data_IF_740966569608
#
_entry.id   IF_740966569608
#
_cell.length_a   1.000
_cell.length_b   1.000
_cell.length_c   1.000
_cell.angle_alpha   90.00
_cell.angle_beta   90.00
_cell.angle_gamma   90.00
#
_symmetry.space_group_name_H-M   'P 1'
#
loop_
_entity.id
_entity.type
_entity.pdbx_description
1 polymer ?
#
# COMPACT_ATOMS: atom_id res chain seq x y z
N UNK A 1 38.84 4.17 32.45
CA UNK A 1 39.22 2.90 31.83
C UNK A 1 38.82 1.45 32.08
N UNK A 2 38.13 1.12 33.63
CA UNK A 2 37.60 -0.08 34.32
C UNK A 2 36.17 0.00 34.57
N UNK A 3 35.42 0.90 33.18
CA UNK A 3 34.10 0.86 32.57
C UNK A 3 34.08 -0.11 31.26
N UNK A 4 34.65 -0.52 30.55
CA UNK A 4 34.50 -0.59 29.61
C UNK A 4 34.82 -2.52 29.45
N UNK A 5 35.28 -3.26 30.59
CA UNK A 5 35.28 -4.28 30.54
C UNK A 5 34.02 -5.21 31.10
N UNK A 6 33.05 -4.54 31.87
CA UNK A 6 31.92 -5.33 32.11
C UNK A 6 30.80 -6.33 31.77
N UNK A 7 30.81 -5.79 30.17
CA UNK A 7 29.47 -6.31 29.16
C UNK A 7 30.21 -7.62 28.38
N UNK A 8 30.73 -8.07 29.00
CA UNK A 8 32.03 -9.56 28.03
C UNK A 8 31.52 -10.53 28.37
N UNK A 9 30.28 -10.73 28.97
CA UNK A 9 29.86 -12.01 30.01
C UNK A 9 28.52 -12.50 29.49
N UNK A 10 27.40 -12.05 28.94
CA UNK A 10 26.28 -12.80 28.70
C UNK A 10 25.52 -12.93 27.95
N UNK A 11 26.02 -12.01 26.53
CA UNK A 11 24.71 -11.97 25.53
C UNK A 11 25.49 -12.44 23.85
N UNK A 12 25.33 -14.04 23.53
CA UNK A 12 25.72 -14.04 22.45
C UNK A 12 25.39 -12.90 21.02
N UNK A 13 26.31 -12.65 20.56
CA UNK A 13 25.91 -12.04 19.05
C UNK A 13 25.12 -12.61 18.12
N UNK A 14 23.75 -12.24 17.36
CA UNK A 14 23.11 -13.49 16.38
C UNK A 14 23.81 -13.66 15.28
N UNK A 15 25.00 -12.70 15.36
CA UNK A 15 26.11 -13.54 14.49
C UNK A 15 26.89 -14.61 14.54
N UNK A 16 27.26 -14.45 16.17
CA UNK A 16 27.91 -15.85 16.17
C UNK A 16 26.76 -16.81 16.65
N UNK A 17 25.75 -16.91 17.04
CA UNK A 17 24.82 -17.72 16.87
C UNK A 17 24.28 -18.33 16.39
N UNK A 18 24.67 -17.90 14.83
CA UNK A 18 24.24 -17.89 13.26
C UNK A 18 25.45 -18.78 12.97
N UNK A 19 26.60 -19.45 13.68
CA UNK A 19 27.82 -19.93 12.81
C UNK A 19 28.48 -18.57 12.49
N UNK A 20 28.95 -17.45 12.34
CA UNK A 20 29.63 -16.58 12.30
C UNK A 20 29.56 -16.23 10.91
N UNK A 21 30.48 -16.40 9.85
CA UNK A 21 30.91 -15.88 8.46
C UNK A 21 29.91 -16.64 7.81
N UNK A 22 30.76 -18.26 8.06
CA UNK A 22 29.98 -18.85 7.06
C UNK A 22 28.64 -19.51 7.43
N UNK A 23 27.85 -19.09 8.78
CA UNK A 23 26.68 -19.08 8.72
C UNK A 23 25.91 -18.25 7.95
N UNK A 24 26.55 -17.19 7.77
CA UNK A 24 25.54 -15.81 7.08
C UNK A 24 25.72 -16.48 5.71
N UNK A 25 26.92 -17.07 5.64
CA UNK A 25 27.62 -17.42 3.77
C UNK A 25 26.08 -18.41 3.45
N UNK A 26 25.89 -19.44 4.17
CA UNK A 26 24.74 -20.19 3.90
C UNK A 26 23.42 -19.42 3.78
N UNK A 27 23.05 -18.60 4.94
CA UNK A 27 21.64 -18.12 4.92
C UNK A 27 21.89 -16.94 3.73
N UNK A 28 22.69 -16.46 3.39
CA UNK A 28 22.60 -15.92 1.93
C UNK A 28 22.45 -16.72 0.62
N UNK A 29 22.94 -17.72 0.69
CA UNK A 29 22.81 -18.36 -0.44
C UNK A 29 21.04 -19.57 -0.69
N UNK A 30 20.93 -19.39 0.76
CA UNK A 30 19.52 -20.17 0.91
C UNK A 30 18.50 -18.86 0.92
N UNK A 31 18.78 -17.96 1.17
CA UNK A 31 17.83 -16.44 0.31
C UNK A 31 17.45 -16.61 -0.82
N UNK A 32 18.87 -16.37 -1.24
CA UNK A 32 18.70 -16.43 -2.71
C UNK A 32 17.92 -17.16 -4.01
N UNK A 33 17.62 -18.47 -3.27
CA UNK A 33 17.15 -20.06 -3.76
C UNK A 33 15.99 -19.30 -3.49
N UNK A 34 15.16 -19.11 -2.60
CA UNK A 34 14.26 -18.73 -1.86
C UNK A 34 13.28 -17.89 -2.57
N UNK A 35 13.79 -16.49 -2.83
CA UNK A 35 13.39 -15.15 -3.28
C UNK A 35 13.70 -15.49 -5.36
N UNK A 36 14.22 -16.24 -5.98
CA UNK A 36 14.18 -16.63 -7.24
C UNK A 36 12.91 -17.64 -7.18
N UNK A 37 12.79 -17.92 -6.27
CA UNK A 37 11.43 -18.88 -6.93
C UNK A 37 10.23 -18.35 -6.33
N UNK A 38 10.18 -17.51 -5.61
CA UNK A 38 8.84 -16.61 -5.09
C UNK A 38 8.29 -16.13 -6.18
N UNK A 39 7.51 -16.26 -6.98
CA UNK A 39 6.69 -15.25 -7.95
C UNK A 39 6.09 -14.05 -7.99
N UNK A 40 6.06 -13.54 -6.02
CA UNK A 40 5.27 -12.22 -6.02
C UNK A 40 7.05 -11.40 -5.87
N UNK A 41 8.19 -11.88 -5.76
CA UNK A 41 9.19 -11.46 -5.60
C UNK A 41 10.31 -11.12 -6.18
N UNK A 42 10.36 -12.37 -7.08
CA UNK A 42 11.55 -12.58 -8.21
C UNK A 42 11.74 -11.70 -9.02
N UNK A 43 11.21 -11.17 -9.62
CA UNK A 43 11.12 -9.82 -11.03
C UNK A 43 12.04 -8.77 -9.92
N UNK A 44 12.63 -8.77 -8.40
CA UNK A 44 13.42 -7.71 -7.80
C UNK A 44 15.21 -7.89 -7.96
N UNK A 45 14.82 -9.90 -8.41
CA UNK A 45 16.62 -10.33 -7.96
C UNK A 45 16.85 -11.01 -9.17
N UNK A 46 16.25 -10.59 -10.65
CA UNK A 46 16.87 -11.07 -11.86
C UNK A 46 17.79 -10.19 -12.63
N UNK A 47 18.60 -10.62 -13.49
CA UNK A 47 19.54 -9.64 -14.21
C UNK A 47 20.93 -9.60 -13.92
N UNK A 48 21.89 -8.77 -14.93
CA UNK A 48 23.48 -8.81 -15.05
C UNK A 48 23.83 -8.05 -13.83
N UNK A 49 22.98 -7.52 -12.67
CA UNK A 49 23.60 -7.03 -11.03
C UNK A 49 23.74 -7.65 -10.90
N UNK A 50 22.82 -8.65 -10.26
CA UNK A 50 22.59 -9.92 -9.36
C UNK A 50 23.95 -10.14 -8.55
N UNK A 51 24.83 -10.22 -9.04
CA UNK A 51 26.12 -10.46 -7.80
C UNK A 51 26.43 -9.76 -6.87
N UNK A 52 26.20 -8.25 -7.73
CA UNK A 52 26.55 -7.48 -6.77
C UNK A 52 25.84 -7.31 -6.23
N UNK A 53 24.37 -6.72 -6.39
CA UNK A 53 23.28 -6.64 -4.81
C UNK A 53 23.63 -8.13 -3.78
N UNK A 54 23.59 -9.59 -4.24
CA UNK A 54 24.13 -10.34 -3.33
C UNK A 54 25.21 -9.83 -2.28
N UNK A 55 26.46 -9.45 -2.70
CA UNK A 55 27.04 -8.99 -2.15
C UNK A 55 27.16 -7.70 -1.66
N UNK A 56 26.34 -6.48 -1.68
CA UNK A 56 26.59 -5.73 -1.12
C UNK A 56 25.02 -5.96 0.28
N UNK A 57 23.80 -6.94 -0.24
CA UNK A 57 23.10 -7.25 0.58
C UNK A 57 23.77 -8.13 1.65
N UNK A 58 25.09 -9.45 1.64
CA UNK A 58 25.36 -9.94 2.33
C UNK A 58 25.84 -8.90 3.34
N UNK A 59 27.10 -8.00 3.03
CA UNK A 59 27.56 -7.15 3.65
C UNK A 59 26.67 -6.54 4.96
N UNK A 60 25.36 -5.77 4.13
CA UNK A 60 24.55 -5.37 5.20
C UNK A 60 23.66 -5.88 6.02
N UNK A 61 23.47 -7.27 5.49
CA UNK A 61 22.78 -8.13 6.75
C UNK A 61 23.82 -8.86 7.73
N UNK A 62 25.17 -9.17 7.28
CA UNK A 62 26.12 -9.20 8.29
C UNK A 62 26.15 -8.20 9.33
N UNK A 63 26.34 -7.06 9.11
CA UNK A 63 26.40 -5.93 9.55
C UNK A 63 25.27 -5.64 10.48
N UNK A 64 23.72 -5.84 10.20
CA UNK A 64 22.37 -5.82 10.82
C UNK A 64 22.54 -6.42 12.09
N UNK A 65 23.16 -7.48 12.00
CA UNK A 65 23.34 -9.14 12.56
C UNK A 65 24.35 -9.08 13.52
N UNK A 66 25.05 -8.09 13.63
CA UNK A 66 26.11 -7.66 14.40
C UNK A 66 27.62 -8.16 14.20
N UNK A 67 27.73 -8.83 12.90
CA UNK A 67 28.94 -9.32 12.34
C UNK A 67 29.91 -8.25 12.31
N UNK A 68 31.12 -8.14 11.62
CA UNK A 68 32.51 -7.13 11.79
C UNK A 68 32.34 -6.53 10.80
N UNK A 69 31.68 -6.95 9.86
CA UNK A 69 31.03 -6.09 8.24
C UNK A 69 30.87 -4.77 8.51
N UNK A 70 31.22 -3.37 8.05
CA UNK A 70 30.92 -2.46 7.76
C UNK A 70 29.83 -2.20 6.52
N UNK A 71 28.73 -2.05 6.10
CA UNK A 71 28.42 -1.84 4.93
C UNK A 71 28.60 -0.58 4.19
N UNK A 72 29.34 0.03 3.31
CA UNK A 72 30.22 0.96 2.47
C UNK A 72 29.01 1.57 1.32
N UNK A 73 27.94 0.80 1.04
CA UNK A 73 27.17 0.90 0.11
C UNK A 73 26.56 2.09 -0.15
N UNK A 74 25.66 1.98 -1.33
CA UNK A 74 24.38 3.36 -1.03
C UNK A 74 23.73 3.55 -0.20
N UNK A 75 23.14 4.55 0.19
CA UNK A 75 21.66 4.76 1.01
C UNK A 75 20.84 3.72 0.72
N UNK A 76 20.39 3.55 1.77
CA UNK A 76 19.37 2.59 1.90
C UNK A 76 17.98 3.01 1.34
N UNK A 77 17.49 4.18 1.59
CA UNK A 77 16.69 5.31 0.68
C UNK A 77 16.62 5.42 -0.50
N UNK A 78 18.12 5.57 -0.75
CA UNK A 78 18.24 6.37 -1.97
C UNK A 78 18.02 5.14 -2.87
N UNK A 79 18.49 4.24 -2.42
CA UNK A 79 18.63 2.79 -3.30
C UNK A 79 17.18 1.98 -3.78
N UNK A 80 16.59 1.80 -2.91
CA UNK A 80 15.38 1.76 -2.99
C UNK A 80 14.28 2.77 -3.38
N UNK A 81 14.67 3.50 -3.18
CA UNK A 81 13.47 5.04 -4.09
C UNK A 81 13.29 4.77 -5.24
N UNK A 82 14.04 4.23 -6.28
CA UNK A 82 13.82 4.00 -7.38
C UNK A 82 13.17 2.58 -7.86
N UNK A 83 12.90 1.58 -6.95
CA UNK A 83 12.37 0.30 -6.76
C UNK A 83 11.14 0.42 -6.35
N UNK A 84 9.75 0.06 -7.10
CA UNK A 84 8.27 0.19 -6.36
C UNK A 84 8.16 -1.27 -5.76
N UNK A 85 8.59 -1.24 -4.82
CA UNK A 85 8.33 -2.02 -3.23
C UNK A 85 7.59 -1.48 -2.37
N UNK A 86 6.79 -2.42 -2.67
CA UNK A 86 5.33 -2.27 -1.42
C UNK A 86 5.60 -2.54 -0.33
N UNK A 87 5.05 -2.29 1.18
CA UNK A 87 4.67 -3.32 2.17
C UNK A 87 4.68 -5.03 1.66
N UNK A 88 3.61 -5.04 0.71
CA UNK A 88 3.67 -6.41 0.60
C UNK A 88 4.98 -6.98 0.06
N UNK A 89 5.79 -6.83 -1.08
CA UNK A 89 6.78 -6.84 -1.43
C UNK A 89 7.88 -7.30 -0.30
N UNK A 90 8.08 -6.33 0.52
CA UNK A 90 8.73 -6.37 1.50
C UNK A 90 8.41 -7.31 2.69
N UNK A 91 7.51 -7.69 3.12
CA UNK A 91 6.44 -9.19 3.79
C UNK A 91 6.68 -10.25 3.30
N UNK A 92 6.89 -10.38 1.61
CA UNK A 92 7.15 -11.31 1.31
C UNK A 92 9.01 -11.86 1.25
N UNK A 93 9.63 -11.01 1.21
CA UNK A 93 11.31 -10.82 1.18
C UNK A 93 11.15 -11.16 2.90
N UNK A 94 10.86 -10.92 3.86
CA UNK A 94 10.58 -10.83 5.51
C UNK A 94 10.67 -12.50 5.46
N UNK A 95 9.49 -12.74 4.84
CA UNK A 95 8.68 -14.38 5.11
C UNK A 95 10.29 -14.97 4.11
N UNK A 96 11.03 -14.73 3.15
CA UNK A 96 12.05 -15.63 2.87
C UNK A 96 13.11 -15.72 3.68
N UNK A 97 13.35 -14.12 4.37
CA UNK A 97 14.37 -14.45 5.28
C UNK A 97 13.93 -15.64 6.44
N UNK A 98 12.52 -15.32 7.19
CA UNK A 98 12.43 -16.48 8.22
C UNK A 98 12.84 -17.73 8.15
N UNK A 99 12.01 -17.79 6.50
CA UNK A 99 12.23 -19.20 5.83
C UNK A 99 13.67 -19.36 5.75
N UNK A 100 14.54 -18.75 5.01
CA UNK A 100 15.73 -19.28 4.98
C UNK A 100 16.43 -19.90 6.36
N UNK A 101 17.00 -18.39 7.35
CA UNK A 101 17.24 -18.99 8.13
C UNK A 101 16.79 -20.36 9.08
N UNK A 102 15.54 -20.85 9.08
CA UNK A 102 15.16 -22.27 9.06
C UNK A 102 15.42 -23.61 8.48
N UNK A 103 15.55 -23.13 7.17
CA UNK A 103 16.10 -24.08 6.80
C UNK A 103 17.63 -23.87 6.75
N UNK A 104 18.08 -23.10 7.24
CA UNK A 104 19.99 -23.64 7.40
C UNK A 104 20.14 -23.85 9.32
N UNK A 105 18.75 -24.31 9.79
CA UNK A 105 19.17 -24.86 11.00
C UNK A 105 19.11 -23.86 12.70
N UNK A 106 18.82 -22.10 12.09
CA UNK A 106 18.79 -21.51 13.13
C UNK A 106 17.19 -21.73 14.11
N UNK A 107 17.52 -21.54 15.97
CA UNK A 107 16.58 -21.91 16.48
C UNK A 107 15.41 -20.66 16.39
N UNK A 108 14.30 -21.00 16.41
CA UNK A 108 13.53 -20.22 16.39
C UNK A 108 13.27 -18.43 17.19
N UNK A 109 14.13 -18.65 18.49
CA UNK A 109 14.53 -17.15 18.79
C UNK A 109 16.17 -16.68 18.25
N UNK A 110 16.30 -17.17 17.24
CA UNK A 110 17.31 -16.75 16.56
C UNK A 110 17.10 -15.91 15.24
N UNK A 111 15.57 -16.38 15.01
CA UNK A 111 14.82 -16.42 13.78
C UNK A 111 14.38 -15.20 13.98
N UNK A 112 13.28 -14.59 15.06
CA UNK A 112 12.59 -14.15 15.64
C UNK A 112 13.34 -12.49 16.14
N UNK A 113 14.91 -12.95 16.78
CA UNK A 113 15.66 -11.56 17.18
C UNK A 113 15.67 -11.25 15.65
N UNK A 114 16.07 -12.02 14.63
CA UNK A 114 16.85 -11.49 13.36
C UNK A 114 15.89 -10.71 12.55
N UNK A 115 14.69 -11.23 12.33
CA UNK A 115 13.80 -10.49 11.29
C UNK A 115 13.42 -9.54 12.32
N UNK A 116 13.22 -9.28 13.83
CA UNK A 116 12.75 -7.84 14.14
C UNK A 116 14.09 -6.69 14.09
N UNK A 117 15.31 -7.47 13.60
CA UNK A 117 16.33 -6.46 13.55
C UNK A 117 16.62 -5.73 11.91
N UNK A 118 15.85 -6.79 11.47
CA UNK A 118 15.91 -6.66 9.81
C UNK A 118 14.36 -5.79 9.53
N UNK A 119 13.60 -6.20 10.29
CA UNK A 119 12.35 -5.17 10.46
C UNK A 119 12.50 -3.80 10.51
N UNK A 120 13.36 -2.95 11.08
CA UNK A 120 13.57 -1.68 11.22
C UNK A 120 13.82 -0.88 10.08
N UNK A 121 14.65 -2.24 9.10
CA UNK A 121 14.99 -1.47 7.88
C UNK A 121 13.55 -1.12 7.03
N UNK A 122 12.71 -1.82 6.93
CA UNK A 122 11.52 -1.41 6.06
C UNK A 122 11.09 -0.05 5.77
N UNK A 123 11.29 1.28 7.21
CA UNK A 123 11.34 2.43 6.71
C UNK A 123 11.84 2.73 5.97
N UNK A 124 12.63 2.48 5.68
CA UNK A 124 14.74 3.24 4.26
C UNK A 124 14.06 2.48 3.81
N UNK A 125 13.53 0.95 3.15
CA UNK A 125 13.29 0.39 2.04
C UNK A 125 12.23 0.80 1.27
N UNK A 126 11.14 1.25 2.49
CA UNK A 126 9.86 1.88 1.92
C UNK A 126 9.88 3.25 1.72
N UNK A 127 10.68 4.15 1.90
CA UNK A 127 10.37 5.22 2.19
C UNK A 127 9.80 5.80 1.16
N UNK A 128 8.46 6.72 1.35
CA UNK A 128 7.96 7.84 1.14
C UNK A 128 8.21 8.09 -0.32
N UNK A 129 6.80 7.64 -0.66
CA UNK A 129 6.71 7.69 -2.46
C UNK A 129 5.78 8.76 -2.05
N UNK A 130 5.02 9.46 -0.76
CA UNK A 130 3.90 10.19 -0.89
C UNK A 130 4.08 10.64 0.43
N UNK A 131 3.90 11.87 0.23
CA UNK A 131 3.97 12.95 1.36
C UNK A 131 2.47 13.76 1.37
N UNK A 132 2.01 13.07 2.58
CA UNK A 132 0.97 14.07 3.11
C UNK A 132 0.97 15.47 2.76
N UNK A 133 0.47 16.07 1.76
CA UNK A 133 0.26 17.80 1.62
C UNK A 133 -0.77 17.98 2.21
N UNK A 134 -0.61 19.14 3.15
CA UNK A 134 -1.87 20.30 4.02
C UNK A 134 -2.36 21.13 2.82
N UNK A 135 -3.59 21.20 2.96
CA UNK A 135 -4.18 22.05 2.24
C UNK A 135 -3.57 23.64 1.53
N UNK A 136 -3.38 23.50 0.45
CA UNK A 136 -3.29 24.77 0.09
C UNK A 136 -4.78 25.56 -0.60
N UNK A 137 -5.36 26.57 0.42
CA UNK A 137 -6.31 27.00 0.02
C UNK A 137 -6.58 27.24 -1.32
N UNK A 138 -7.90 26.93 -1.89
CA UNK A 138 -8.66 27.68 -3.02
C UNK A 138 -8.23 28.78 -2.98
N UNK A 139 -6.82 28.90 -4.56
CA UNK A 139 -6.98 30.47 -4.52
C UNK A 139 -7.96 30.96 -5.41
N UNK A 140 -9.27 30.72 -5.62
CA UNK A 140 -10.32 30.48 -6.27
C UNK A 140 -11.83 30.00 -6.67
N UNK A 141 -12.06 30.24 -6.84
CA UNK A 141 -14.06 29.56 -7.04
C UNK A 141 -14.06 28.04 -7.95
N UNK A 142 -13.19 28.13 -8.83
CA UNK A 142 -12.89 26.72 -8.82
C UNK A 142 -12.37 25.38 -8.80
N UNK A 143 -12.41 25.88 -7.55
CA UNK A 143 -11.27 24.67 -7.01
C UNK A 143 -12.27 23.88 -5.81
N UNK A 144 -13.51 24.64 -5.45
CA UNK A 144 -14.90 24.21 -4.75
C UNK A 144 -14.95 22.26 -5.11
N UNK A 145 -13.94 21.77 -5.65
CA UNK A 145 -14.25 20.64 -6.25
C UNK A 145 -13.84 19.29 -5.93
N UNK A 146 -13.91 18.85 -4.51
CA UNK A 146 -13.14 17.85 -3.68
C UNK A 146 -14.09 17.24 -2.49
N UNK A 147 -15.17 17.72 -2.07
CA UNK A 147 -15.52 17.76 -0.67
C UNK A 147 -15.88 16.43 -0.71
N UNK A 148 -16.25 15.41 -1.37
CA UNK A 148 -16.49 14.08 -1.07
C UNK A 148 -15.31 13.28 -0.93
N UNK A 149 -14.74 13.16 -2.16
CA UNK A 149 -13.18 12.36 -1.84
C UNK A 149 -12.30 12.58 -0.82
N UNK A 150 -12.37 14.16 -0.50
CA UNK A 150 -11.89 14.68 0.76
C UNK A 150 -11.88 14.27 2.12
N UNK A 151 -13.24 14.12 1.95
CA UNK A 151 -14.28 13.30 3.20
C UNK A 151 -13.57 11.94 3.95
N UNK A 152 -12.83 11.51 3.42
CA UNK A 152 -12.58 9.97 3.18
C UNK A 152 -10.77 9.60 3.32
N UNK A 153 -10.21 10.71 2.68
CA UNK A 153 -9.16 10.74 2.31
C UNK A 153 -8.13 11.96 2.09
N UNK A 154 -6.69 11.64 2.69
CA UNK A 154 -6.19 13.01 2.71
C UNK A 154 -5.38 13.31 1.26
N UNK A 155 -5.24 14.56 0.70
CA UNK A 155 -4.07 14.33 -0.39
C UNK A 155 -2.79 14.08 -0.23
N UNK A 156 -1.80 13.78 -1.18
CA UNK A 156 -0.63 13.17 -1.05
C UNK A 156 0.25 13.53 -2.31
N UNK A 157 1.39 13.95 -2.24
CA UNK A 157 2.36 14.62 -3.52
C UNK A 157 3.11 13.07 -3.43
N UNK A 158 3.10 12.57 -4.91
CA UNK A 158 4.33 11.92 -5.31
C UNK A 158 5.21 12.30 -5.24
N UNK A 159 6.27 11.62 -5.27
CA UNK A 159 7.95 12.46 -5.58
C UNK A 159 8.39 13.29 -7.38
N UNK A 160 7.75 12.06 -8.01
CA UNK A 160 6.96 12.15 -9.45
C UNK A 160 6.39 13.61 -9.74
N UNK A 161 6.01 14.60 -8.91
CA UNK A 161 5.29 15.51 -8.37
C UNK A 161 3.73 15.68 -8.66
N UNK A 162 3.39 14.11 -8.66
CA UNK A 162 1.89 14.29 -8.91
C UNK A 162 1.13 14.00 -7.89
N UNK A 163 -0.14 14.30 -7.89
CA UNK A 163 -0.89 14.47 -7.14
C UNK A 163 -1.87 12.70 -7.03
N UNK A 164 -2.20 12.27 -5.67
CA UNK A 164 -2.45 10.80 -5.28
C UNK A 164 -3.88 11.43 -3.95
N UNK A 165 -4.31 10.31 -3.67
CA UNK A 165 -5.46 10.28 -2.83
C UNK A 165 -4.99 8.97 -1.84
N UNK A 166 -4.60 9.57 -0.34
CA UNK A 166 -4.36 8.48 0.51
C UNK A 166 -5.45 8.79 1.51
N UNK A 167 -6.45 7.27 1.58
CA UNK A 167 -7.22 6.58 2.48
C UNK A 167 -6.24 5.84 3.65
N UNK A 168 -7.13 6.34 4.78
CA UNK A 168 -6.59 6.07 5.91
C UNK A 168 -7.22 4.84 7.31
N UNK A 169 -7.04 3.84 7.13
CA UNK A 169 -7.99 2.83 7.93
C UNK A 169 -7.33 2.27 9.16
N UNK A 170 -8.04 2.76 10.16
CA UNK A 170 -7.77 2.36 11.59
C UNK A 170 -7.61 1.05 11.54
N UNK A 171 -6.53 0.15 11.68
CA UNK A 171 -6.26 -1.41 12.23
C UNK A 171 -5.85 -1.60 13.16
N UNK A 172 -5.71 -0.73 13.94
CA UNK A 172 -5.32 -1.41 15.36
C UNK A 172 -6.45 -1.38 16.46
N UNK A 173 -7.38 -0.81 15.89
CA UNK A 173 -8.59 -1.84 16.92
C UNK A 173 -8.92 -2.61 15.89
N UNK A 174 -8.85 -3.54 14.85
CA UNK A 174 -9.20 -4.33 14.22
C UNK A 174 -8.04 -5.89 14.96
N UNK A 175 -9.38 -6.89 15.30
CA UNK A 175 -9.09 -8.37 15.25
C UNK A 175 -8.01 -9.00 14.18
N UNK A 176 -7.89 -10.00 14.50
CA UNK A 176 -6.76 -10.64 13.86
C UNK A 176 -7.58 -11.81 12.51
N UNK A 177 -8.73 -11.49 12.24
CA UNK A 177 -9.64 -11.39 11.45
C UNK A 177 -9.84 -10.32 10.05
N UNK A 178 -10.08 -9.25 11.14
CA UNK A 178 -10.45 -8.35 10.44
C UNK A 178 -9.50 -7.72 9.54
N UNK A 179 -7.83 -7.89 10.46
CA UNK A 179 -6.57 -7.62 9.66
C UNK A 179 -6.28 -8.14 8.13
N UNK A 180 -6.45 -9.42 8.57
CA UNK A 180 -6.57 -10.31 7.49
C UNK A 180 -7.28 -9.55 6.01
N UNK A 181 -8.80 -9.45 6.59
CA UNK A 181 -10.20 -9.34 5.52
C UNK A 181 -9.43 -7.76 4.76
N UNK A 182 -8.73 -6.78 5.56
CA UNK A 182 -8.18 -5.84 5.24
C UNK A 182 -7.42 -6.05 3.99
N UNK A 183 -5.90 -7.09 4.52
CA UNK A 183 -4.98 -7.01 3.75
C UNK A 183 -5.49 -7.83 2.71
N UNK A 184 -6.44 -8.43 2.46
CA UNK A 184 -7.34 -9.51 1.24
C UNK A 184 -7.73 -8.56 0.53
N UNK A 185 -8.77 -7.02 0.85
CA UNK A 185 -9.33 -6.47 -0.07
C UNK A 185 -7.78 -5.70 -0.55
N UNK A 186 -6.72 -5.15 -0.14
CA UNK A 186 -5.65 -4.53 -0.63
C UNK A 186 -5.47 -5.21 -1.65
N UNK A 187 -5.37 -6.49 -1.66
CA UNK A 187 -4.70 -7.61 -2.55
C UNK A 187 -5.92 -7.35 -3.73
N UNK A 188 -7.03 -7.60 -3.45
CA UNK A 188 -7.94 -7.09 -4.67
C UNK A 188 -8.08 -5.69 -5.43
N UNK A 189 -7.90 -4.68 -4.45
CA UNK A 189 -7.80 -3.48 -5.22
C UNK A 189 -6.32 -3.31 -6.32
N UNK A 190 -4.99 -3.04 -5.80
CA UNK A 190 -4.43 -4.12 -6.16
C UNK A 190 -3.98 -4.42 -7.57
N UNK A 191 -5.74 -5.57 -7.51
CA UNK A 191 -5.45 -6.52 -8.82
C UNK A 191 -6.56 -5.73 -9.83
N UNK A 192 -6.80 -4.60 -9.59
CA UNK A 192 -8.00 -3.57 -10.09
C UNK A 192 -6.91 -3.00 -11.48
N UNK A 193 -7.12 -3.27 -12.78
CA UNK A 193 -6.66 -2.44 -13.78
C UNK A 193 -7.57 -2.49 -15.04
N UNK A 194 -8.17 -0.99 -15.10
CA UNK A 194 -8.99 -0.92 -15.73
C UNK A 194 -9.26 0.63 -16.11
N UNK A 195 -9.48 1.46 -17.03
CA UNK A 195 -9.44 2.88 -17.61
C UNK A 195 -10.42 3.60 -16.97
N UNK A 196 -11.55 2.97 -16.44
CA UNK A 196 -12.18 3.93 -15.93
C UNK A 196 -12.79 3.47 -14.45
N UNK A 197 -11.94 2.84 -14.14
CA UNK A 197 -11.63 2.42 -12.61
C UNK A 197 -10.75 3.17 -11.56
N UNK A 198 -10.83 3.66 -10.67
CA UNK A 198 -9.81 4.52 -9.95
C UNK A 198 -8.47 3.66 -9.80
N UNK A 199 -7.35 3.92 -10.41
CA UNK A 199 -6.00 2.90 -10.17
C UNK A 199 -5.34 3.32 -8.65
N UNK A 200 -5.16 1.80 -7.76
CA UNK A 200 -4.14 1.65 -6.69
C UNK A 200 -2.90 1.83 -7.41
N UNK A 201 -1.95 2.35 -6.53
CA UNK A 201 -0.42 2.94 -6.79
C UNK A 201 0.08 2.21 -5.75
N UNK A 202 -0.03 2.16 -4.21
CA UNK A 202 0.36 1.37 -3.26
C UNK A 202 -0.30 1.38 -1.69
N UNK A 203 -0.15 0.65 -1.11
CA UNK A 203 -0.50 0.96 0.23
C UNK A 203 0.76 0.48 1.36
N UNK A 204 0.67 1.45 2.54
CA UNK A 204 1.67 0.51 3.51
C UNK A 204 0.81 1.28 4.95
N UNK A 205 2.12 1.13 5.46
CA UNK A 205 1.74 0.92 7.49
C UNK A 205 1.91 2.03 7.87
N UNK A 206 1.35 2.98 8.96
CA UNK A 206 1.76 4.25 9.60
C UNK A 206 0.84 4.06 10.91
N UNK A 207 2.26 4.14 11.39
CA UNK A 207 2.25 3.57 13.39
C UNK A 207 1.63 4.62 13.68
N UNK A 208 1.23 5.91 13.52
CA UNK A 208 -0.02 6.74 14.04
C UNK A 208 -1.10 6.16 13.49
N UNK A 209 -1.54 6.07 11.77
CA UNK A 209 -2.64 5.98 11.57
C UNK A 209 -3.17 4.88 11.03
N UNK A 210 -2.83 3.45 11.17
CA UNK A 210 -3.13 2.52 10.49
C UNK A 210 -2.58 2.33 9.17
N UNK A 211 -3.61 1.60 8.01
CA UNK A 211 -3.51 1.55 7.02
C UNK A 211 -3.51 2.15 5.95
N UNK A 212 -2.59 2.51 4.63
CA UNK A 212 -2.36 3.87 4.17
C UNK A 212 -2.94 3.14 3.01
N UNK A 213 -3.45 3.77 1.75
CA UNK A 213 -3.68 3.31 0.73
C UNK A 213 -3.78 4.53 -0.13
N UNK A 214 -3.15 4.30 -1.32
CA UNK A 214 -2.65 5.39 -2.59
C UNK A 214 -3.23 5.11 -3.30
N UNK A 215 -3.94 6.09 -4.30
CA UNK A 215 -4.80 6.27 -5.54
C UNK A 215 -4.26 7.35 -6.42
N UNK A 216 -4.64 6.75 -7.32
CA UNK A 216 -4.91 8.37 -8.57
C UNK A 216 -5.49 8.94 -7.67
N UNK A 217 -5.50 10.88 -8.16
CA UNK A 217 -5.80 11.44 -8.04
C UNK A 217 -6.58 12.06 -9.42
N UNK A 218 -8.43 11.86 -9.61
CA UNK A 218 -9.18 12.65 -10.39
C UNK A 218 -9.61 13.95 -10.12
N UNK A 219 -8.86 15.21 -10.74
CA UNK A 219 -8.32 16.12 -10.77
C UNK A 219 -10.05 16.94 -11.11
N UNK A 220 -11.12 16.77 -11.75
CA UNK A 220 -12.34 16.86 -11.75
C UNK A 220 -13.26 16.71 -11.18
N UNK A 221 -12.91 16.25 -9.80
CA UNK A 221 -13.70 15.84 -8.46
C UNK A 221 -14.69 14.59 -8.61
N UNK A 222 -15.87 14.89 -8.04
CA UNK A 222 -16.72 14.11 -8.14
C UNK A 222 -18.36 14.44 -9.04
N UNK A 223 -18.82 13.53 -9.60
CA UNK A 223 -20.09 13.61 -10.43
C UNK A 223 -20.96 14.24 -9.86
N UNK A 224 -21.37 14.03 -8.29
CA UNK A 224 -22.38 14.71 -7.75
C UNK A 224 -22.35 16.20 -7.26
N UNK A 225 -20.36 16.66 -7.27
CA UNK A 225 -20.30 18.28 -7.71
C UNK A 225 -20.97 18.62 -8.56
N UNK A 226 -20.28 17.81 -9.52
CA UNK A 226 -20.51 18.09 -11.07
C UNK A 226 -22.43 18.47 -11.01
N UNK A 227 -23.39 17.94 -11.01
CA UNK A 227 -24.32 17.59 -11.15
C UNK A 227 -25.14 18.78 -10.37
N UNK A 228 -24.28 19.14 -8.99
CA UNK A 228 -25.11 20.21 -8.16
C UNK A 228 -24.66 21.88 -8.90
N UNK A 229 -23.37 21.99 -9.53
CA UNK A 229 -23.12 22.75 -10.21
C UNK A 229 -24.32 23.16 -11.47
N UNK A 230 -24.38 22.17 -11.98
CA UNK A 230 -25.78 22.24 -13.33
C UNK A 230 -26.32 22.70 -12.87
N UNK A 231 -26.92 21.92 -11.81
CA UNK A 231 -28.61 22.44 -11.07
C UNK A 231 -28.14 24.18 -11.00
N UNK A 232 -27.22 24.12 -10.10
CA UNK A 232 -27.52 25.73 -9.29
C UNK A 232 -26.92 26.83 -10.47
N UNK A 233 -26.57 26.28 -11.50
CA UNK A 233 -26.31 27.03 -13.10
C UNK A 233 -27.87 27.09 -13.89
N UNK A 234 -28.16 26.52 -13.47
CA UNK A 234 -29.72 25.99 -14.47
C UNK A 234 -29.39 25.36 -15.64
N UNK A 235 -28.01 25.24 -16.32
CA UNK A 235 -27.61 24.62 -17.85
C UNK A 235 -27.34 22.80 -17.59
N UNK A 236 -28.40 22.37 -18.19
CA UNK A 236 -28.08 21.08 -18.16
C UNK A 236 -26.72 20.17 -19.12
N UNK A 237 -26.31 19.17 -18.92
CA UNK A 237 -25.96 18.38 -19.41
C UNK A 237 -26.19 18.04 -20.93
N UNK A 238 -25.45 18.35 -21.90
CA UNK A 238 -25.65 17.51 -23.28
C UNK A 238 -26.12 15.96 -22.92
N UNK A 239 -26.86 15.16 -24.07
CA UNK A 239 -27.54 13.77 -23.48
C UNK A 239 -25.95 12.89 -23.91
N UNK A 240 -25.19 13.67 -24.79
CA UNK A 240 -24.05 12.66 -25.40
C UNK A 240 -22.87 12.75 -24.62
N UNK A 241 -22.98 13.88 -23.12
CA UNK A 241 -21.95 13.77 -22.43
C UNK A 241 -22.58 12.97 -21.27
N UNK A 242 -23.92 12.98 -21.36
CA UNK A 242 -24.91 11.82 -20.20
C UNK A 242 -24.70 10.58 -20.06
N UNK A 243 -24.41 9.97 -21.30
CA UNK A 243 -24.35 9.08 -22.27
C UNK A 243 -23.04 8.76 -22.46
N UNK A 244 -21.81 9.45 -22.53
CA UNK A 244 -20.63 8.94 -22.54
C UNK A 244 -20.31 8.46 -20.92
N UNK A 245 -20.40 9.73 -20.09
CA UNK A 245 -20.57 9.07 -18.44
C UNK A 245 -20.90 8.04 -18.05
N UNK A 246 -21.91 7.57 -18.08
CA UNK A 246 -22.97 6.23 -18.09
C UNK A 246 -22.64 5.38 -19.14
N UNK A 247 -21.96 4.97 -19.98
CA UNK A 247 -20.96 4.07 -20.54
C UNK A 247 -19.34 3.75 -19.75
N UNK A 248 -18.98 4.64 -19.38
CA UNK A 248 -18.08 4.51 -18.83
C UNK A 248 -17.89 4.23 -17.55
N UNK A 249 -19.10 4.40 -16.77
CA UNK A 249 -19.59 3.77 -15.92
C UNK A 249 -20.20 2.00 -15.31
N UNK A 250 -20.79 2.13 -16.73
CA UNK A 250 -21.24 0.54 -16.99
C UNK A 250 -20.06 -0.06 -17.38
N UNK A 251 -18.98 -0.30 -18.09
CA UNK A 251 -17.81 -0.24 -18.32
C UNK A 251 -16.91 -0.76 -17.20
N UNK A 252 -16.81 0.28 -16.09
CA UNK A 252 -16.48 -0.32 -14.96
C UNK A 252 -16.98 -1.44 -13.89
N UNK A 253 -18.48 -1.04 -14.43
CA UNK A 253 -18.95 -1.85 -13.13
C UNK A 253 -19.00 -3.12 -13.44
N UNK A 254 -18.90 -3.32 -15.16
CA UNK A 254 -18.87 -5.12 -15.75
C UNK A 254 -17.46 -5.71 -15.28
N UNK A 255 -16.63 -4.60 -15.58
CA UNK A 255 -14.98 -5.18 -15.20
C UNK A 255 -15.08 -5.42 -13.73
N UNK A 256 -15.59 -4.86 -12.85
CA UNK A 256 -15.37 -5.29 -11.07
C UNK A 256 -16.96 -6.63 -11.42
N UNK A 257 -17.74 -6.49 -12.10
CA UNK A 257 -18.61 -8.10 -11.65
C UNK A 257 -17.46 -8.79 -12.39
N UNK A 258 -17.28 -9.02 -12.85
CA UNK A 258 -16.36 -10.19 -14.25
C UNK A 258 -15.05 -10.43 -12.81
N UNK A 259 -14.85 -9.43 -12.23
CA UNK A 259 -14.24 -10.32 -11.33
C UNK A 259 -14.79 -10.62 -9.95
N UNK A 260 -15.98 -10.78 -9.65
CA UNK A 260 -16.83 -11.34 -8.97
C UNK A 260 -16.54 -10.39 -7.72
N UNK A 261 -16.68 -8.98 -7.89
CA UNK A 261 -16.89 -7.75 -6.94
C UNK A 261 -18.08 -7.35 -6.46
N UNK A 262 -18.05 -6.77 -6.13
CA UNK A 262 -19.46 -6.31 -5.83
C UNK A 262 -19.06 -4.42 -4.86
N UNK A 263 -19.33 -3.44 -5.90
CA UNK A 263 -18.96 -2.09 -5.50
C UNK A 263 -19.52 -1.69 -4.14
N UNK A 264 -20.64 -2.09 -3.51
CA UNK A 264 -21.55 -1.71 -2.63
C UNK A 264 -21.89 -0.25 -2.29
N UNK A 265 -20.74 0.47 -2.95
CA UNK A 265 -21.36 2.31 -2.55
C UNK A 265 -21.26 2.81 -3.77
N UNK A 266 -22.14 2.53 -4.99
CA UNK A 266 -22.50 2.74 -6.13
C UNK A 266 -23.34 4.15 -5.74
N UNK A 267 -22.21 5.56 -6.04
CA UNK A 267 -23.21 6.76 -6.01
C UNK A 267 -22.70 7.53 -6.38
N UNK A 268 -22.95 8.66 -7.00
CA UNK A 268 -22.29 9.98 -7.76
C UNK A 268 -21.06 10.38 -7.24
N UNK A 269 -21.00 10.26 -5.88
CA UNK A 269 -19.88 10.64 -5.00
C UNK A 269 -18.91 9.76 -5.21
N UNK A 270 -19.19 8.32 -5.75
CA UNK A 270 -18.24 7.60 -5.65
C UNK A 270 -17.82 6.91 -7.59
N UNK A 271 -18.16 8.22 -8.37
CA UNK A 271 -18.14 8.57 -9.89
C UNK A 271 -17.43 9.78 -9.91
N UNK A 272 -15.73 9.68 -10.27
CA UNK A 272 -14.86 11.24 -10.21
C UNK A 272 -14.75 10.92 -11.44
N UNK A 273 -14.30 12.01 -12.01
CA UNK A 273 -13.89 12.97 -13.22
C UNK A 273 -12.36 13.06 -13.12
N UNK A 274 -11.77 12.74 -14.46
CA UNK A 274 -10.30 13.68 -14.33
C UNK A 274 -10.32 14.59 -14.83
N UNK A 275 -8.91 15.51 -15.10
CA UNK A 275 -9.01 16.75 -16.28
C UNK A 275 -9.76 16.19 -17.54
N UNK A 276 -9.84 15.38 -17.58
CA UNK A 276 -9.82 15.15 -19.49
C UNK A 276 -11.58 15.15 -18.97
N UNK A 277 -12.31 15.18 -18.56
CA UNK A 277 -14.10 15.36 -18.22
C UNK A 277 -13.95 13.66 -18.48
N UNK A 278 -13.13 12.52 -18.11
CA UNK A 278 -13.33 10.89 -18.12
C UNK A 278 -13.89 10.76 -16.70
N UNK A 279 -14.71 9.69 -16.45
CA UNK A 279 -15.17 8.96 -15.74
C UNK A 279 -14.29 8.15 -14.75
N UNK A 280 -14.29 7.86 -13.69
CA UNK A 280 -13.44 7.04 -13.09
C UNK A 280 -14.25 6.41 -11.86
N UNK A 281 -14.86 5.13 -11.62
CA UNK A 281 -15.49 4.74 -10.61
C UNK A 281 -14.35 4.05 -9.45
N UNK A 282 -14.50 5.14 -8.21
CA UNK A 282 -13.67 4.59 -7.08
C UNK A 282 -14.65 4.09 -5.94
N UNK A 283 -13.79 4.22 -4.49
CA UNK A 283 -14.45 3.76 -3.28
C UNK A 283 -15.42 2.86 -3.43
N UNK A 284 -14.83 1.62 -3.15
CA UNK A 284 -14.93 -0.17 -3.63
C UNK A 284 -15.62 -0.34 -2.08
N UNK A 285 -16.55 0.63 -1.74
CA UNK A 285 -16.93 0.67 -0.19
C UNK A 285 -15.99 -0.30 1.15
N UNK A 286 -14.63 -0.31 0.88
CA UNK A 286 -13.80 -1.00 1.54
C UNK A 286 -13.63 -1.07 3.11
N UNK A 287 -14.28 -0.28 3.45
CA UNK A 287 -14.32 0.30 5.23
C UNK A 287 -15.70 -0.96 5.30
N UNK A 288 -16.20 -0.60 4.55
CA UNK A 288 -17.88 -1.35 4.73
C UNK A 288 -18.32 -2.81 4.99
N UNK A 289 -16.98 -3.30 4.10
CA UNK A 289 -17.13 -5.15 4.25
C UNK A 289 -16.23 -5.45 5.43
N UNK A 290 -15.46 -4.47 6.24
CA UNK A 290 -14.86 -4.93 7.66
C UNK A 290 -15.76 -4.61 8.56
N UNK A 291 -16.20 -3.53 8.47
CA UNK A 291 -17.27 -3.46 9.46
C UNK A 291 -18.76 -4.21 9.24
N UNK A 292 -18.31 -5.39 8.86
CA UNK A 292 -19.80 -6.21 8.92
C UNK A 292 -21.31 -5.99 9.72
N UNK A 293 -20.73 -4.86 10.90
CA UNK A 293 -21.83 -5.06 11.65
C UNK A 293 -22.57 -3.35 11.57
N UNK A 294 -21.59 -2.47 11.00
CA UNK A 294 -21.84 -0.72 10.82
C UNK A 294 -22.37 -0.86 9.30
N UNK A 295 -21.94 -1.36 8.20
CA UNK A 295 -22.15 -1.38 6.93
C UNK A 295 -24.06 -1.32 6.86
N UNK A 296 -24.73 -2.33 7.67
CA UNK A 296 -26.31 -2.46 8.18
C UNK A 296 -26.99 -0.92 8.53
N UNK A 297 -26.00 -0.33 9.70
CA UNK A 297 -26.39 0.42 10.19
C UNK A 297 -26.35 1.85 9.28
N UNK A 298 -25.03 2.30 8.76
CA UNK A 298 -25.14 3.39 7.85
C UNK A 298 -25.87 3.33 6.54
N UNK A 299 -26.31 1.94 6.26
CA UNK A 299 -27.53 2.00 4.84
C UNK A 299 -28.86 2.45 5.49
N UNK A 300 -29.10 2.72 7.44
CA UNK A 300 -30.24 3.29 7.69
C UNK A 300 -30.28 5.03 7.96
N UNK A 301 -28.35 5.26 8.13
CA UNK A 301 -28.35 6.86 7.77
C UNK A 301 -28.22 7.40 6.93
N UNK A 302 -27.30 6.92 5.63
CA UNK A 302 -26.47 7.28 4.77
C UNK A 302 -27.54 7.15 3.50
N UNK A 303 -28.17 8.36 2.76
CA UNK A 303 -28.75 8.28 1.39
C UNK A 303 -29.26 7.62 0.70
N UNK A 304 -30.75 7.48 1.25
CA UNK A 304 -31.52 6.05 1.26
C UNK A 304 -32.15 6.22 -0.47
N UNK A 305 -31.40 7.04 -1.51
CA UNK A 305 -32.13 7.30 -2.91
C UNK A 305 -31.08 6.29 -3.48
N UNK A 306 -30.49 4.98 -2.96
CA UNK A 306 -29.52 4.10 -4.16
C UNK A 306 -30.21 2.71 -3.64
N UNK A 307 -30.60 2.41 -2.89
CA UNK A 307 -31.32 1.65 -2.14
C UNK A 307 -32.57 0.75 -3.15
N UNK A 308 -32.24 -0.84 -3.67
CA UNK A 308 -33.04 -1.47 -4.38
C UNK A 308 -34.38 -1.83 -3.36
N UNK A 309 -35.25 -2.58 -4.41
CA UNK A 309 -36.48 -2.90 -3.68
C UNK A 309 -36.38 -4.14 -2.76
N UNK A 310 -35.01 -5.23 -2.86
CA UNK A 310 -34.73 -5.96 -2.61
C UNK A 310 -34.09 -5.93 -1.12
N UNK A 311 -33.75 -4.89 -0.66
CA UNK A 311 -32.94 -4.49 0.60
C UNK A 311 -34.04 -3.76 1.18
N UNK A 312 -34.92 -3.32 1.20
CA UNK A 312 -36.20 -2.65 2.23
C UNK A 312 -37.04 -3.74 2.53
#
# INVERSE_FOLDING_TARGET
IAKQEGEKGGRERLFEKLGGQEGIEAFIVRLYECVERDKRIHAFFEGSKLKSIKKAQSAYITMVLGGPSRYRGRDLKELHSVLAITDYHFDCFMQQIGRSLRDIGATNDVVDDAVVRLERIRREVLHGHYEKTGFRKASSDQDYVSSSWLLEGSRASGRDGREYIMKTIDVKRMDKKQRNDARNEVKVLSSLKHPYVVCYRDSFFEEANGLCIIMDYAEGGDLAARIRKARDTGVGFPESQIVRWFSQAALALKYVHEKHILHRDLKTQNLFLTRANRLRLGDFGISKVLDSTLAFAETTIGTPYYLSPEIC
#
